data_IF_956035419238
#
_entry.id   IF_956035419238
#
_cell.length_a   1.000
_cell.length_b   1.000
_cell.length_c   1.000
_cell.angle_alpha   90.00
_cell.angle_beta   90.00
_cell.angle_gamma   90.00
#
_symmetry.space_group_name_H-M   'P 1'
#
loop_
_entity.id
_entity.type
_entity.pdbx_description
1 polymer ?
#
# COMPACT_ATOMS: atom_id res chain seq x y z
N UNK A 1 22.06 13.69 38.72
CA UNK A 1 20.47 12.99 38.26
C UNK A 1 19.55 14.12 38.43
N UNK A 2 19.36 14.25 37.15
CA UNK A 2 17.81 15.52 37.42
C UNK A 2 16.54 14.14 37.16
N UNK A 3 16.04 14.55 38.12
CA UNK A 3 14.32 13.71 38.25
C UNK A 3 13.60 14.96 37.15
N UNK A 4 13.11 14.47 36.07
CA UNK A 4 12.12 15.28 35.41
C UNK A 4 10.76 14.55 35.49
N UNK A 5 9.79 15.12 35.42
CA UNK A 5 8.38 14.85 35.79
C UNK A 5 7.47 14.67 34.12
N UNK A 6 7.20 13.47 33.88
CA UNK A 6 6.97 13.22 32.67
C UNK A 6 5.95 13.16 32.79
N UNK A 7 5.03 13.81 32.33
CA UNK A 7 3.52 13.74 32.16
C UNK A 7 3.33 12.04 31.10
N UNK A 8 2.79 11.53 31.26
CA UNK A 8 2.18 9.93 30.37
C UNK A 8 0.27 9.88 30.81
N UNK A 9 -0.12 10.69 29.60
CA UNK A 9 -1.50 10.05 29.95
C UNK A 9 -1.63 8.61 29.33
N UNK A 10 -1.94 7.58 29.93
CA UNK A 10 -2.71 6.00 29.74
C UNK A 10 -3.92 6.62 29.03
N UNK A 11 -4.42 6.27 27.78
CA UNK A 11 -5.89 5.70 27.47
C UNK A 11 -6.02 4.69 28.15
N UNK A 12 -7.06 5.19 29.26
CA UNK A 12 -8.38 4.09 29.83
C UNK A 12 -9.29 3.71 28.57
N UNK A 13 -9.08 2.29 28.03
CA UNK A 13 -9.79 1.47 27.53
C UNK A 13 -11.39 1.41 27.60
N UNK A 14 -11.84 1.98 27.43
CA UNK A 14 -13.33 1.62 27.68
C UNK A 14 -14.08 0.82 26.26
N UNK A 15 -14.33 -0.07 26.84
CA UNK A 15 -15.34 -0.97 25.65
C UNK A 15 -16.04 -0.09 24.65
N UNK A 16 -16.33 0.36 23.74
CA UNK A 16 -16.92 0.82 22.94
C UNK A 16 -17.87 0.53 22.46
N UNK A 17 -19.67 0.96 22.52
CA UNK A 17 -20.94 0.31 22.36
C UNK A 17 -21.15 1.71 21.23
N UNK A 18 -21.41 1.25 20.24
CA UNK A 18 -21.93 1.92 18.75
C UNK A 18 -22.14 2.77 19.48
N UNK A 19 -22.30 4.19 18.57
CA UNK A 19 -22.94 5.24 19.03
C UNK A 19 -22.79 6.41 20.54
N UNK A 20 -22.18 6.06 21.00
CA UNK A 20 -21.62 7.00 21.96
C UNK A 20 -20.45 8.11 22.02
N UNK A 21 -19.73 8.07 20.86
CA UNK A 21 -18.26 8.64 21.04
C UNK A 21 -18.74 10.06 21.53
N UNK A 22 -19.98 10.69 20.84
CA UNK A 22 -19.64 12.45 20.94
C UNK A 22 -19.92 12.74 22.49
N UNK A 23 -20.44 11.90 23.62
CA UNK A 23 -20.61 11.72 24.70
C UNK A 23 -19.57 11.54 25.64
N UNK A 24 -18.33 10.47 24.68
CA UNK A 24 -17.29 10.00 25.25
C UNK A 24 -16.16 11.72 25.67
N UNK A 25 -16.38 12.13 24.92
CA UNK A 25 -15.38 13.28 24.62
C UNK A 25 -15.69 14.36 25.22
N UNK A 26 -16.68 14.72 25.38
CA UNK A 26 -17.49 15.71 26.47
C UNK A 26 -17.16 15.13 27.85
N UNK A 27 -17.56 14.04 28.75
CA UNK A 27 -16.76 13.42 29.82
C UNK A 27 -15.69 13.41 30.43
N UNK A 28 -14.83 12.87 28.95
CA UNK A 28 -13.45 13.18 29.06
C UNK A 28 -12.89 14.55 29.68
N UNK A 29 -13.35 15.22 29.19
CA UNK A 29 -13.00 16.91 29.42
C UNK A 29 -13.54 17.48 30.91
N UNK A 30 -14.77 16.58 31.24
CA UNK A 30 -15.01 16.82 33.03
C UNK A 30 -14.58 16.09 33.69
N UNK A 31 -14.05 14.80 33.41
CA UNK A 31 -12.96 13.72 33.95
C UNK A 31 -11.72 14.01 34.60
N UNK A 32 -11.63 14.64 33.39
CA UNK A 32 -9.82 15.13 33.44
C UNK A 32 -9.53 16.21 34.47
N UNK A 33 -10.70 17.16 34.88
CA UNK A 33 -10.99 18.13 36.00
C UNK A 33 -10.71 17.62 37.15
N UNK A 34 -11.39 16.47 37.43
CA UNK A 34 -12.07 15.45 39.13
C UNK A 34 -10.68 14.90 39.20
N UNK A 35 -10.02 14.22 38.33
CA UNK A 35 -9.10 13.49 38.87
C UNK A 35 -7.91 14.10 38.73
N UNK A 36 -6.56 14.02 39.31
CA UNK A 36 -5.20 14.83 39.22
C UNK A 36 -4.40 13.55 38.54
N UNK A 37 -3.93 13.71 36.95
CA UNK A 37 -3.33 12.74 36.66
C UNK A 37 -2.20 12.32 37.34
N UNK A 38 -1.59 11.48 37.39
CA UNK A 38 -0.50 10.74 38.23
C UNK A 38 0.55 10.94 37.26
N UNK A 39 0.92 11.81 38.06
CA UNK A 39 2.66 11.96 37.29
C UNK A 39 3.43 11.03 37.90
N UNK A 40 3.93 10.13 36.83
CA UNK A 40 5.33 9.15 37.43
C UNK A 40 6.75 9.71 37.44
N UNK A 41 7.09 9.80 38.27
CA UNK A 41 8.26 9.94 38.24
C UNK A 41 9.25 8.93 37.97
N UNK A 42 9.96 9.32 36.79
CA UNK A 42 10.93 8.08 35.97
C UNK A 42 12.43 8.67 35.87
N UNK A 43 12.92 7.65 36.85
CA UNK A 43 14.46 8.27 36.63
C UNK A 43 15.31 7.39 35.45
N UNK A 44 15.92 8.54 34.65
CA UNK A 44 16.73 7.74 33.81
C UNK A 44 17.72 8.99 33.51
N UNK A 45 18.81 8.16 32.41
CA UNK A 45 20.16 8.92 32.40
C UNK A 45 19.83 10.08 31.11
N UNK A 46 20.59 11.64 31.89
CA UNK A 46 20.66 13.09 31.36
C UNK A 46 19.94 12.41 29.43
N UNK A 47 21.24 11.45 28.59
CA UNK A 47 20.83 11.76 27.11
C UNK A 47 19.24 10.74 27.04
N UNK A 48 18.91 10.23 27.53
CA UNK A 48 17.51 9.45 27.47
C UNK A 48 16.72 10.70 27.97
N UNK A 49 16.47 11.18 28.57
CA UNK A 49 15.73 12.33 29.82
C UNK A 49 15.52 13.31 28.42
N UNK A 50 16.82 14.21 27.76
CA UNK A 50 17.18 15.15 26.55
C UNK A 50 15.70 14.97 25.68
N UNK A 51 16.16 13.08 24.97
CA UNK A 51 15.74 12.72 23.74
C UNK A 51 14.15 13.04 24.19
N UNK A 52 13.54 12.32 25.09
CA UNK A 52 12.23 12.94 25.70
C UNK A 52 11.28 14.08 25.88
N UNK A 53 12.49 15.20 26.50
CA UNK A 53 12.09 16.62 26.71
C UNK A 53 11.63 17.16 25.08
N UNK A 54 12.94 16.35 24.20
CA UNK A 54 12.79 17.28 22.56
C UNK A 54 11.30 17.16 22.43
N UNK A 55 11.29 15.50 22.37
CA UNK A 55 9.89 14.97 22.12
C UNK A 55 8.54 15.72 22.42
N UNK A 56 8.97 15.97 23.72
CA UNK A 56 7.39 16.46 24.71
C UNK A 56 7.34 18.27 24.40
N UNK A 57 8.45 18.85 24.41
CA UNK A 57 8.35 20.19 23.90
C UNK A 57 7.87 20.38 22.26
N UNK A 58 8.31 19.65 21.36
CA UNK A 58 7.86 19.66 20.02
C UNK A 58 6.76 19.50 19.30
N UNK A 59 6.05 17.72 20.41
CA UNK A 59 4.36 17.64 20.18
C UNK A 59 3.69 18.92 20.95
N UNK A 60 4.33 19.59 21.75
CA UNK A 60 3.71 20.87 22.34
C UNK A 60 3.35 22.42 21.48
N UNK A 61 4.41 21.97 20.30
CA UNK A 61 4.57 23.00 19.58
C UNK A 61 4.09 22.79 18.10
N UNK A 62 3.33 21.85 18.23
CA UNK A 62 2.39 21.42 16.75
C UNK A 62 0.61 21.50 17.75
N UNK A 63 0.26 22.29 16.46
CA UNK A 63 -1.01 22.70 16.65
C UNK A 63 -1.72 22.01 16.25
N UNK A 64 -2.54 20.61 16.86
CA UNK A 64 -3.32 19.45 16.05
C UNK A 64 -4.31 19.75 15.02
N UNK A 65 -5.23 20.87 15.76
CA UNK A 65 -6.23 21.10 15.02
C UNK A 65 -5.97 22.25 13.67
N UNK A 66 -4.74 22.78 13.80
CA UNK A 66 -4.53 23.67 12.49
C UNK A 66 -3.70 22.66 11.73
N UNK A 67 -3.56 21.53 12.23
CA UNK A 67 -3.06 20.61 10.75
C UNK A 67 -4.37 19.88 10.44
N UNK A 68 -5.30 19.51 11.15
CA UNK A 68 -6.50 18.89 10.62
C UNK A 68 -7.09 19.98 9.80
N UNK A 69 -7.04 21.31 10.00
CA UNK A 69 -7.93 22.13 9.61
C UNK A 69 -7.06 22.33 7.55
N UNK A 70 -5.96 22.33 7.90
CA UNK A 70 -4.94 22.87 6.96
C UNK A 70 -5.28 21.17 5.98
N UNK A 71 -5.05 19.97 6.33
CA UNK A 71 -5.10 18.75 5.85
C UNK A 71 -6.35 18.65 5.19
N UNK A 72 -7.46 19.70 5.84
CA UNK A 72 -9.42 19.24 5.56
C UNK A 72 -9.15 20.08 4.09
N UNK A 73 -8.33 21.31 4.31
CA UNK A 73 -8.54 22.15 3.14
C UNK A 73 -7.88 22.06 2.12
N UNK A 74 -6.59 21.21 2.22
CA UNK A 74 -5.74 20.49 1.07
C UNK A 74 -5.81 19.70 0.58
N UNK A 75 -7.06 18.71 1.19
CA UNK A 75 -7.92 17.47 0.88
C UNK A 75 -8.85 17.71 -0.47
N UNK A 76 -9.74 18.86 -0.09
CA UNK A 76 -10.72 19.69 -0.41
C UNK A 76 -10.64 20.04 -1.86
N UNK A 77 -9.30 20.84 -1.85
CA UNK A 77 -8.51 21.95 -3.12
C UNK A 77 -7.73 20.43 -4.02
N UNK A 78 -6.99 19.80 -3.06
CA UNK A 78 -5.88 19.25 -4.26
C UNK A 78 -5.89 17.61 -3.97
N UNK A 79 -6.93 17.08 -3.02
CA UNK A 79 -6.90 15.22 -3.12
C UNK A 79 -7.44 14.96 -4.39
N UNK A 80 -6.87 13.55 -4.29
CA UNK A 80 -6.63 12.45 -5.54
C UNK A 80 -7.06 11.57 -4.77
N UNK A 81 -8.02 10.67 -5.46
CA UNK A 81 -8.38 9.56 -4.53
C UNK A 81 -8.35 8.30 -5.84
N UNK A 82 -8.03 7.60 -5.67
CA UNK A 82 -7.45 6.19 -6.69
C UNK A 82 -8.67 5.26 -6.35
N UNK A 83 -9.41 5.07 -7.01
CA UNK A 83 -10.71 3.75 -7.31
C UNK A 83 -9.70 2.66 -7.88
N UNK A 84 -9.34 1.23 -7.49
CA UNK A 84 -9.14 0.26 -8.18
C UNK A 84 -9.80 -0.71 -7.77
N UNK A 85 -9.96 -1.77 -9.40
CA UNK A 85 -10.81 -2.54 -9.33
C UNK A 85 -12.42 -2.46 -9.86
N UNK A 86 -12.48 -0.94 -10.33
CA UNK A 86 -13.95 -0.03 -10.42
C UNK A 86 -14.60 -1.20 -11.87
N UNK A 87 -14.27 -1.99 -12.09
CA UNK A 87 -14.97 -3.31 -13.36
C UNK A 87 -15.35 -4.38 -12.70
N UNK A 88 -14.91 -4.49 -11.07
CA UNK A 88 -15.57 -5.30 -10.00
C UNK A 88 -17.70 -4.99 -9.77
N UNK A 89 -17.65 -3.57 -10.26
CA UNK A 89 -18.51 -2.96 -10.04
C UNK A 89 -19.27 -3.24 -11.05
N UNK A 90 -18.96 -3.37 -12.68
CA UNK A 90 -19.28 -3.85 -13.88
C UNK A 90 -20.25 -4.99 -13.53
N UNK A 91 -21.84 -4.44 -13.80
CA UNK A 91 -22.84 -5.59 -14.37
C UNK A 91 -22.63 -6.74 -15.09
N UNK A 92 -22.08 -7.81 -14.40
CA UNK A 92 -22.06 -9.39 -15.17
C UNK A 92 -23.39 -9.93 -15.59
N UNK A 93 -23.84 -9.94 -17.12
CA UNK A 93 -24.74 -10.75 -17.64
C UNK A 93 -25.07 -12.24 -17.04
N UNK A 94 -24.43 -12.97 -15.80
CA UNK A 94 -25.31 -14.05 -15.37
C UNK A 94 -25.53 -14.24 -14.17
N UNK A 95 -25.34 -13.11 -12.98
CA UNK A 95 -25.79 -13.44 -11.75
C UNK A 95 -26.54 -12.45 -11.54
N UNK A 96 -27.94 -12.35 -11.10
CA UNK A 96 -29.15 -11.19 -10.40
C UNK A 96 -29.11 -11.25 -8.69
N UNK A 97 -28.31 -12.01 -7.92
CA UNK A 97 -28.50 -11.41 -6.67
C UNK A 97 -26.72 -10.58 -6.68
N UNK A 98 -25.71 -11.49 -6.96
CA UNK A 98 -24.51 -10.20 -7.01
C UNK A 98 -24.86 -8.47 -7.49
N UNK A 99 -25.42 -8.76 -8.62
CA UNK A 99 -25.58 -7.34 -9.46
C UNK A 99 -26.56 -6.42 -8.74
N UNK A 100 -27.85 -6.53 -7.66
CA UNK A 100 -28.09 -5.51 -6.75
C UNK A 100 -26.83 -5.11 -5.90
N UNK A 101 -26.15 -6.11 -5.42
CA UNK A 101 -25.06 -5.56 -4.11
C UNK A 101 -24.23 -4.56 -5.50
N UNK A 102 -23.62 -4.87 -6.09
CA UNK A 102 -22.85 -3.91 -7.21
C UNK A 102 -23.29 -3.03 -7.57
N UNK A 103 -24.71 -2.47 -8.22
CA UNK A 103 -25.22 -1.79 -8.08
C UNK A 103 -25.54 -0.66 -7.24
N UNK A 104 -25.96 -1.15 -6.05
CA UNK A 104 -26.18 -0.79 -5.06
C UNK A 104 -24.55 0.40 -4.72
N UNK A 105 -23.31 -0.05 -4.50
CA UNK A 105 -21.91 0.41 -4.42
C UNK A 105 -21.80 1.72 -5.39
N UNK A 106 -22.26 1.25 -6.92
CA UNK A 106 -22.20 2.22 -7.53
C UNK A 106 -22.86 3.49 -7.08
N UNK A 107 -24.11 3.19 -6.67
CA UNK A 107 -25.27 4.24 -6.81
C UNK A 107 -24.97 4.93 -4.94
N UNK A 108 -23.91 4.55 -4.03
CA UNK A 108 -23.06 5.04 -2.99
C UNK A 108 -21.92 5.86 -3.66
N UNK A 109 -20.95 5.60 -4.36
CA UNK A 109 -19.94 6.21 -4.98
C UNK A 109 -20.29 7.21 -5.76
N UNK A 110 -21.43 7.34 -6.23
CA UNK A 110 -21.60 8.67 -7.41
C UNK A 110 -21.99 9.84 -6.82
N UNK A 111 -22.63 10.04 -5.35
CA UNK A 111 -22.60 10.94 -4.64
C UNK A 111 -21.19 11.08 -4.32
N UNK A 112 -20.61 10.96 -4.43
CA UNK A 112 -18.77 10.89 -3.78
C UNK A 112 -17.85 11.65 -4.70
N UNK A 113 -18.44 11.19 -6.17
CA UNK A 113 -17.78 11.60 -6.99
C UNK A 113 -18.14 12.73 -7.96
N UNK A 114 -19.86 12.84 -7.72
CA UNK A 114 -20.34 13.90 -7.99
C UNK A 114 -20.26 15.20 -7.57
N UNK A 115 -19.71 15.44 -6.22
CA UNK A 115 -19.41 16.48 -5.28
C UNK A 115 -19.93 15.96 -4.24
N UNK A 116 -20.25 16.14 -2.74
CA UNK A 116 -21.32 16.00 -1.65
C UNK A 116 -20.04 16.14 -0.17
N UNK A 117 -20.35 16.23 0.39
CA UNK A 117 -20.54 16.39 2.28
C UNK A 117 -19.94 15.44 2.69
N UNK A 118 -18.98 14.71 2.56
CA UNK A 118 -18.02 13.40 3.29
C UNK A 118 -18.36 13.75 5.20
N UNK A 119 -18.57 12.78 5.88
CA UNK A 119 -18.63 13.10 7.32
C UNK A 119 -17.26 12.06 7.33
N UNK A 120 -16.21 12.73 8.22
CA UNK A 120 -15.13 11.96 8.56
C UNK A 120 -15.16 12.52 9.80
N UNK A 121 -13.49 11.41 10.67
CA UNK A 121 -13.15 11.51 11.38
C UNK A 121 -12.71 13.60 11.93
N UNK A 122 -12.17 14.22 11.08
CA UNK A 122 -11.59 14.99 10.80
C UNK A 122 -12.81 15.94 10.50
N UNK A 123 -14.38 16.01 10.83
CA UNK A 123 -14.78 16.96 10.07
C UNK A 123 -15.69 16.22 8.78
N UNK A 124 -16.23 17.18 8.36
CA UNK A 124 -16.66 17.48 7.19
C UNK A 124 -15.79 17.91 5.56
N UNK A 125 -15.73 17.35 4.86
CA UNK A 125 -14.77 17.07 3.66
C UNK A 125 -15.64 16.92 2.37
N UNK A 126 -15.66 18.49 1.82
CA UNK A 126 -16.04 18.18 -0.11
C UNK A 126 -15.52 18.20 -0.81
N UNK A 127 -15.86 16.86 -1.70
CA UNK A 127 -15.64 16.28 -2.57
C UNK A 127 -15.74 16.69 -4.16
N UNK A 128 -16.30 18.16 -4.05
CA UNK A 128 -16.37 18.88 -5.32
C UNK A 128 -14.81 19.22 -6.01
N UNK A 129 -13.55 19.51 -5.70
CA UNK A 129 -12.52 19.67 -6.47
C UNK A 129 -11.71 18.42 -5.78
N UNK A 130 -12.05 17.44 -6.19
CA UNK A 130 -11.27 15.98 -5.53
C UNK A 130 -11.12 15.65 -6.66
N UNK A 131 -9.66 15.36 -7.27
CA UNK A 131 -9.49 14.55 -8.58
C UNK A 131 -9.78 12.80 -7.95
N UNK A 132 -10.62 12.51 -9.22
CA UNK A 132 -11.31 10.60 -9.20
C UNK A 132 -10.29 10.24 -10.25
N UNK A 133 -9.55 9.52 -9.77
CA UNK A 133 -8.88 8.36 -11.17
C UNK A 133 -9.35 6.86 -10.75
N UNK A 134 -10.23 6.16 -11.29
CA UNK A 134 -10.79 4.75 -11.34
C UNK A 134 -9.73 3.89 -12.21
N UNK A 135 -9.22 2.60 -11.90
CA UNK A 135 -8.63 1.71 -12.57
C UNK A 135 -9.13 0.31 -12.80
N UNK A 136 -9.21 -0.26 -13.51
CA UNK A 136 -9.67 -1.48 -13.90
C UNK A 136 -9.46 -2.36 -15.04
N UNK A 137 -9.49 -3.77 -14.79
CA UNK A 137 -8.94 -4.84 -15.91
C UNK A 137 -9.89 -4.86 -16.96
N UNK A 138 -11.19 -4.66 -16.90
CA UNK A 138 -12.56 -4.66 -17.59
C UNK A 138 -12.30 -6.22 -18.75
N UNK A 139 -11.51 -7.51 -18.23
CA UNK A 139 -11.34 -8.26 -18.33
C UNK A 139 -12.69 -9.50 -19.30
N UNK A 140 -13.82 -9.37 -18.07
CA UNK A 140 -15.22 -9.55 -18.67
C UNK A 140 -16.35 -8.68 -18.78
N UNK A 141 -15.91 -7.61 -18.31
CA UNK A 141 -16.65 -6.30 -18.52
C UNK A 141 -16.05 -5.09 -19.61
N UNK A 142 -17.01 -4.31 -19.68
CA UNK A 142 -16.63 -3.49 -20.24
C UNK A 142 -16.92 -1.40 -19.27
N UNK A 143 -16.10 -0.56 -19.83
CA UNK A 143 -16.35 0.39 -18.96
C UNK A 143 -17.72 1.19 -19.05
N UNK A 144 -18.49 0.30 -20.18
CA UNK A 144 -19.75 0.63 -20.51
C UNK A 144 -21.05 -0.04 -19.87
N UNK A 145 -20.72 -0.88 -19.31
CA UNK A 145 -21.77 -1.31 -18.18
C UNK A 145 -21.68 -0.94 -17.03
N UNK A 146 -20.83 0.03 -16.47
CA UNK A 146 -21.06 1.11 -15.37
C UNK A 146 -22.03 1.62 -15.98
N UNK A 147 -22.76 2.40 -14.68
CA UNK A 147 -24.30 3.39 -14.60
C UNK A 147 -23.62 4.19 -15.68
N UNK A 148 -24.81 4.88 -16.78
CA UNK A 148 -24.47 5.97 -17.33
C UNK A 148 -23.39 7.22 -16.63
N UNK A 149 -24.30 7.40 -15.23
CA UNK A 149 -24.35 8.46 -14.53
C UNK A 149 -22.42 7.91 -14.23
N UNK A 150 -22.12 7.25 -13.58
CA UNK A 150 -20.76 7.41 -13.25
C UNK A 150 -19.79 7.34 -14.36
N UNK A 151 -19.51 7.02 -15.26
CA UNK A 151 -19.33 7.02 -16.81
C UNK A 151 -19.36 8.47 -16.80
N UNK A 152 -20.07 9.24 -16.89
CA UNK A 152 -20.11 10.41 -16.96
C UNK A 152 -19.25 11.62 -16.44
N UNK A 153 -18.87 11.22 -15.00
CA UNK A 153 -17.72 11.14 -14.30
C UNK A 153 -15.91 10.64 -14.54
N UNK A 154 -16.57 9.86 -15.64
CA UNK A 154 -15.05 9.45 -15.49
C UNK A 154 -14.70 9.97 -17.31
N UNK A 155 -14.92 10.72 -17.82
CA UNK A 155 -14.68 11.38 -18.89
C UNK A 155 -13.98 10.77 -20.40
N UNK A 156 -12.42 11.10 -19.10
CA UNK A 156 -11.01 10.77 -19.60
C UNK A 156 -11.06 9.16 -19.59
N UNK A 157 -10.66 8.39 -20.47
CA UNK A 157 -10.24 7.18 -20.60
C UNK A 157 -8.95 6.97 -21.01
N UNK A 158 -8.07 6.31 -20.24
CA UNK A 158 -6.56 5.94 -21.13
C UNK A 158 -6.65 4.70 -20.99
N UNK A 159 -6.26 3.95 -22.37
CA UNK A 159 -5.67 2.42 -21.60
C UNK A 159 -4.13 2.07 -21.56
N UNK A 160 -3.52 1.38 -20.96
CA UNK A 160 -2.29 1.15 -20.72
C UNK A 160 -1.98 -0.35 -21.84
N UNK A 161 -0.70 -0.30 -22.01
CA UNK A 161 -0.09 -1.53 -22.79
C UNK A 161 0.38 -2.26 -22.01
N UNK A 162 0.08 -3.18 -22.35
CA UNK A 162 1.17 -4.29 -21.40
C UNK A 162 2.71 -4.27 -21.45
N UNK A 163 3.58 -4.78 -20.27
CA UNK A 163 4.45 -4.46 -20.27
C UNK A 163 5.61 -5.42 -21.22
N UNK A 164 6.06 -4.81 -22.00
CA UNK A 164 6.90 -5.53 -22.55
C UNK A 164 9.01 -5.86 -21.75
N UNK A 165 9.56 -6.71 -22.85
CA UNK A 165 10.50 -7.40 -21.66
C UNK A 165 11.05 -5.75 -21.43
N UNK A 166 11.64 -4.29 -22.29
CA UNK A 166 12.38 -3.30 -21.58
C UNK A 166 11.90 -2.77 -20.80
N UNK A 167 10.37 -2.84 -20.46
CA UNK A 167 9.56 -1.85 -19.34
C UNK A 167 10.13 -2.72 -18.13
N UNK A 168 10.01 -4.08 -18.16
CA UNK A 168 10.15 -5.21 -17.20
C UNK A 168 11.49 -4.64 -16.47
N UNK A 169 12.92 -4.98 -17.59
CA UNK A 169 14.07 -4.58 -17.26
C UNK A 169 14.49 -2.95 -16.62
N UNK A 170 13.73 -2.32 -16.79
CA UNK A 170 13.45 -0.94 -16.45
C UNK A 170 12.91 -0.60 -14.81
N UNK A 171 11.88 -1.59 -14.43
CA UNK A 171 11.33 -2.01 -13.30
C UNK A 171 12.19 -2.14 -12.43
N UNK A 172 13.03 -3.42 -12.64
CA UNK A 172 14.12 -4.01 -12.03
C UNK A 172 15.47 -3.25 -11.86
N UNK A 173 15.67 -1.94 -12.42
CA UNK A 173 16.99 -1.30 -12.79
C UNK A 173 16.60 0.42 -12.00
N UNK A 174 15.61 1.15 -12.58
CA UNK A 174 15.25 2.38 -12.29
C UNK A 174 15.26 2.98 -11.37
N UNK A 175 13.96 1.84 -10.84
CA UNK A 175 13.59 2.58 -9.09
C UNK A 175 14.51 2.76 -7.93
N UNK A 176 14.27 4.10 -7.19
CA UNK A 176 15.07 4.00 -6.04
C UNK A 176 15.07 2.64 -5.22
N UNK A 177 13.55 1.70 -4.92
CA UNK A 177 13.50 0.99 -4.16
C UNK A 177 12.93 -0.28 -5.25
N UNK A 178 13.90 -0.40 -6.26
CA UNK A 178 13.71 -1.52 -7.26
C UNK A 178 14.01 -2.62 -6.79
N UNK A 179 13.04 -3.90 -6.76
CA UNK A 179 13.27 -5.15 -6.37
C UNK A 179 14.35 -6.06 -6.47
N UNK A 180 15.34 -5.77 -6.87
CA UNK A 180 16.69 -6.22 -7.22
C UNK A 180 17.79 -6.08 -5.63
N UNK A 181 17.56 -4.58 -5.14
CA UNK A 181 17.76 -3.71 -4.41
C UNK A 181 17.00 -4.08 -2.93
N UNK A 182 15.51 -4.78 -3.00
CA UNK A 182 14.87 -4.88 -1.90
C UNK A 182 15.04 -6.56 -1.76
N UNK A 183 15.85 -7.28 -2.45
CA UNK A 183 16.44 -8.55 -2.22
C UNK A 183 17.74 -8.76 -1.76
N UNK A 184 18.88 -7.59 -2.26
CA UNK A 184 20.04 -7.14 -1.95
C UNK A 184 19.60 -7.22 -0.32
N UNK A 185 19.26 -6.24 -0.10
CA UNK A 185 19.36 -5.62 1.45
C UNK A 185 18.59 -6.42 2.02
N UNK A 186 17.64 -7.34 1.66
CA UNK A 186 16.74 -8.18 2.61
C UNK A 186 18.32 -9.58 2.75
N UNK A 187 18.74 -9.64 1.93
CA UNK A 187 19.45 -11.13 1.99
C UNK A 187 21.27 -10.62 2.97
N UNK A 188 21.49 -9.14 2.73
CA UNK A 188 22.41 -8.54 3.27
C UNK A 188 22.30 -8.67 4.99
N UNK A 189 21.04 -8.58 4.96
CA UNK A 189 20.71 -8.87 7.14
C UNK A 189 20.55 -10.17 7.50
N UNK A 190 20.99 -11.18 6.28
CA UNK A 190 21.83 -12.40 7.13
C UNK A 190 23.09 -12.55 6.86
N UNK A 191 23.83 -11.38 6.39
CA UNK A 191 24.80 -11.66 5.98
C UNK A 191 25.51 -12.37 4.49
N UNK A 192 24.44 -12.41 3.40
CA UNK A 192 25.05 -12.96 2.20
C UNK A 192 24.79 -12.02 1.23
N UNK A 193 25.45 -11.18 0.37
CA UNK A 193 25.32 -10.92 -0.58
C UNK A 193 25.26 -11.14 -2.26
N UNK A 194 24.29 -10.70 -3.02
CA UNK A 194 24.19 -11.04 -4.10
C UNK A 194 24.79 -9.78 -5.25
N UNK A 195 24.31 -10.34 -6.35
CA UNK A 195 24.98 -9.29 -7.47
C UNK A 195 23.92 -9.53 -8.64
N UNK A 196 23.12 -8.79 -9.01
CA UNK A 196 22.57 -9.36 -10.37
C UNK A 196 23.30 -8.50 -11.49
N UNK A 197 23.68 -9.65 -12.84
CA UNK A 197 24.33 -9.10 -13.94
C UNK A 197 23.02 -8.44 -14.89
N UNK A 198 23.98 -7.70 -15.96
CA UNK A 198 22.89 -7.25 -16.82
C UNK A 198 22.40 -7.83 -17.50
N UNK A 199 22.68 -9.25 -18.50
CA UNK A 199 22.34 -10.74 -18.78
C UNK A 199 21.40 -11.12 -18.03
N UNK A 200 21.56 -11.63 -16.37
CA UNK A 200 20.65 -11.87 -16.08
C UNK A 200 19.12 -11.44 -15.62
N UNK A 201 19.26 -10.13 -15.70
CA UNK A 201 18.18 -8.91 -15.55
C UNK A 201 17.43 -9.06 -16.66
N UNK A 202 18.29 -8.95 -17.36
CA UNK A 202 17.45 -8.99 -19.09
C UNK A 202 16.62 -10.32 -19.48
N UNK A 203 17.42 -11.29 -19.11
CA UNK A 203 16.79 -13.10 -18.76
C UNK A 203 15.35 -13.09 -18.34
N UNK A 204 15.56 -12.40 -16.79
CA UNK A 204 14.67 -12.38 -16.02
C UNK A 204 12.87 -11.61 -16.75
N UNK A 205 13.40 -10.34 -17.39
CA UNK A 205 12.82 -9.44 -17.80
C UNK A 205 12.16 -10.10 -18.95
N UNK A 206 12.82 -11.29 -20.00
CA UNK A 206 12.37 -11.63 -21.20
C UNK A 206 11.93 -12.81 -20.78
N UNK A 207 11.60 -13.70 -19.61
CA UNK A 207 10.83 -15.08 -18.76
C UNK A 207 9.63 -13.97 -18.52
N UNK A 208 9.66 -13.09 -17.81
CA UNK A 208 8.40 -11.90 -17.44
C UNK A 208 7.41 -12.18 -18.66
N UNK A 209 7.95 -11.23 -19.40
CA UNK A 209 6.97 -11.06 -20.77
C UNK A 209 6.56 -12.49 -21.76
N UNK A 210 7.47 -13.42 -21.52
CA UNK A 210 6.75 -14.72 -22.22
C UNK A 210 5.96 -15.20 -21.16
N UNK A 211 5.94 -15.22 -19.93
CA UNK A 211 5.40 -15.89 -18.90
C UNK A 211 3.52 -14.87 -19.14
N UNK A 212 3.69 -13.59 -19.01
CA UNK A 212 2.59 -12.98 -19.18
C UNK A 212 2.16 -12.96 -20.38
N UNK A 213 2.41 -13.23 -21.50
CA UNK A 213 2.06 -13.54 -22.53
C UNK A 213 1.26 -14.86 -22.91
N UNK A 214 1.54 -15.52 -22.33
CA UNK A 214 0.99 -17.03 -22.29
C UNK A 214 -0.14 -17.29 -21.21
N UNK A 215 0.09 -16.55 -19.83
CA UNK A 215 -1.00 -16.95 -18.50
C UNK A 215 -1.90 -15.46 -18.78
N UNK A 216 -2.42 -15.15 -17.63
CA UNK A 216 -2.82 -14.16 -16.83
C UNK A 216 -1.70 -13.23 -16.39
N UNK A 217 -2.33 -11.81 -17.61
CA UNK A 217 -1.30 -10.64 -17.28
C UNK A 217 -1.26 -9.87 -16.03
N UNK A 218 -0.78 -9.88 -15.06
CA UNK A 218 -0.75 -9.51 -13.77
C UNK A 218 0.31 -8.00 -13.98
N UNK A 219 1.33 -7.81 -15.13
CA UNK A 219 1.55 -6.92 -14.85
C UNK A 219 3.28 -7.23 -14.31
N UNK A 220 3.47 -6.11 -13.66
CA UNK A 220 4.52 -6.47 -12.90
C UNK A 220 4.84 -7.24 -11.86
N UNK A 221 3.76 -7.24 -10.97
CA UNK A 221 3.49 -8.78 -9.99
C UNK A 221 4.05 -9.51 -10.11
N UNK A 222 4.07 -10.00 -11.66
CA UNK A 222 5.33 -11.05 -12.18
C UNK A 222 6.81 -11.23 -11.56
N UNK A 223 6.96 -9.82 -11.70
CA UNK A 223 8.41 -10.14 -11.15
C UNK A 223 8.76 -10.73 -10.02
N UNK A 224 7.95 -10.17 -8.89
CA UNK A 224 7.62 -10.42 -7.00
C UNK A 224 8.07 -12.12 -7.47
N UNK A 225 6.88 -12.71 -8.05
CA UNK A 225 7.03 -14.30 -8.14
C UNK A 225 8.50 -15.09 -8.52
N UNK A 226 8.91 -14.43 -9.64
CA UNK A 226 10.04 -14.64 -10.58
C UNK A 226 11.50 -14.78 -9.80
N UNK A 227 11.72 -13.57 -9.06
CA UNK A 227 12.38 -13.31 -8.37
C UNK A 227 12.66 -13.61 -6.65
N UNK A 228 11.56 -14.88 -6.13
CA UNK A 228 11.25 -15.35 -5.36
C UNK A 228 11.67 -16.70 -5.55
N UNK A 229 11.22 -17.51 -6.82
CA UNK A 229 11.49 -18.50 -7.28
C UNK A 229 13.02 -18.77 -7.81
N UNK A 230 13.38 -17.43 -8.81
CA UNK A 230 14.72 -17.52 -8.42
C UNK A 230 15.99 -17.59 -7.21
N UNK A 231 15.38 -17.00 -6.27
CA UNK A 231 16.03 -16.71 -5.20
C UNK A 231 15.51 -17.90 -3.79
N UNK A 232 15.10 -18.68 -4.28
CA UNK A 232 14.07 -19.34 -3.02
C UNK A 232 15.27 -20.37 -2.15
N UNK A 233 16.32 -20.62 -3.60
CA UNK A 233 17.50 -22.20 -2.75
C UNK A 233 18.57 -20.94 -1.66
N UNK A 234 18.47 -19.45 -2.39
CA UNK A 234 19.67 -18.83 -1.65
C UNK A 234 19.26 -18.40 -0.89
N UNK A 235 17.74 -17.99 -0.89
CA UNK A 235 16.92 -17.60 1.01
C UNK A 235 17.01 -18.57 1.82
N UNK A 236 16.75 -19.30 1.45
CA UNK A 236 16.67 -20.96 2.19
C UNK A 236 17.70 -21.25 2.98
N UNK A 237 19.00 -21.21 2.08
CA UNK A 237 20.14 -21.58 2.80
C UNK A 237 21.34 -20.35 3.18
N UNK A 238 20.31 -19.16 2.96
CA UNK A 238 21.07 -17.24 3.60
C UNK A 238 21.83 -18.10 4.66
N UNK A 239 21.52 -18.79 5.97
CA UNK A 239 22.26 -18.61 7.57
C UNK A 239 23.43 -19.32 7.03
N UNK A 240 23.40 -20.28 6.47
CA UNK A 240 24.79 -21.66 5.87
C UNK A 240 25.83 -20.86 5.12
N UNK A 241 25.13 -19.76 4.08
CA UNK A 241 26.21 -18.99 3.30
C UNK A 241 26.44 -17.51 3.82
N UNK A 242 26.48 -17.41 5.06
CA UNK A 242 27.42 -16.06 5.62
C UNK A 242 28.41 -16.04 5.32
N UNK A 243 28.54 -14.83 4.59
CA UNK A 243 29.72 -14.22 4.31
C UNK A 243 30.02 -14.27 2.76
N UNK A 244 29.24 -15.28 1.92
CA UNK A 244 29.68 -15.88 0.46
C UNK A 244 29.32 -14.50 -0.16
N UNK A 245 29.47 -14.12 -1.34
CA UNK A 245 28.70 -13.38 -2.12
C UNK A 245 28.66 -14.40 -3.53
N UNK A 246 27.04 -14.34 -4.23
CA UNK A 246 26.11 -14.73 -5.05
C UNK A 246 26.25 -13.79 -5.96
N UNK A 247 26.63 -14.33 -7.71
CA UNK A 247 26.23 -14.08 -8.70
C UNK A 247 24.92 -14.51 -9.50
N UNK A 248 23.91 -13.46 -9.53
CA UNK A 248 22.51 -14.05 -9.93
C UNK A 248 22.95 -13.85 -12.02
N UNK A 249 23.04 -14.41 -12.59
CA UNK A 249 23.59 -14.39 -14.17
C UNK A 249 22.36 -15.12 -14.83
N UNK A 250 22.93 -15.11 -16.07
CA UNK A 250 21.79 -15.81 -16.76
C UNK A 250 21.38 -17.05 -16.78
N UNK A 251 22.66 -17.32 -16.92
CA UNK A 251 22.71 -19.44 -16.17
C UNK A 251 22.10 -19.88 -15.38
N UNK A 252 22.26 -18.56 -14.32
CA UNK A 252 21.52 -19.28 -12.91
C UNK A 252 20.14 -19.10 -13.15
N UNK A 253 19.41 -17.95 -13.52
CA UNK A 253 18.25 -17.72 -13.83
C UNK A 253 17.43 -18.86 -14.96
N UNK A 254 18.41 -19.15 -15.55
CA UNK A 254 17.53 -20.58 -16.69
C UNK A 254 17.46 -21.46 -16.29
N UNK A 255 18.47 -21.90 -15.04
CA UNK A 255 18.66 -23.36 -14.33
C UNK A 255 17.39 -23.02 -13.24
N UNK A 256 16.89 -21.90 -12.60
CA UNK A 256 16.08 -22.11 -11.67
C UNK A 256 15.09 -21.73 -12.39
N UNK A 257 14.46 -21.41 -13.56
CA UNK A 257 13.41 -21.56 -14.01
C UNK A 257 13.15 -22.47 -15.13
N UNK A 258 13.92 -23.58 -14.99
CA UNK A 258 13.91 -24.77 -16.03
C UNK A 258 12.86 -25.11 -16.05
N UNK A 259 11.68 -25.75 -15.18
CA UNK A 259 11.01 -26.23 -14.69
C UNK A 259 9.61 -25.86 -15.15
N UNK A 260 9.67 -24.43 -14.56
CA UNK A 260 8.43 -23.37 -15.08
C UNK A 260 8.28 -23.34 -16.62
N UNK A 261 9.43 -23.31 -17.13
CA UNK A 261 8.98 -23.17 -18.60
C UNK A 261 8.58 -24.34 -19.21
N UNK A 262 9.42 -25.90 -18.45
CA UNK A 262 8.65 -26.90 -19.23
C UNK A 262 7.23 -27.36 -18.96
N UNK A 263 6.77 -27.05 -17.93
CA UNK A 263 5.39 -27.31 -17.86
C UNK A 263 4.37 -25.81 -17.72
N UNK A 264 3.41 -25.67 -18.73
CA UNK A 264 2.81 -24.82 -18.43
C UNK A 264 0.94 -24.67 -17.63
N UNK A 265 1.56 -25.52 -16.60
CA UNK A 265 -0.05 -26.04 -15.71
C UNK A 265 0.87 -25.43 -14.35
N UNK A 266 2.28 -26.18 -14.38
CA UNK A 266 2.92 -25.67 -13.42
C UNK A 266 3.39 -23.98 -13.34
N UNK A 267 3.95 -23.28 -14.41
CA UNK A 267 4.02 -21.69 -14.73
C UNK A 267 2.38 -21.28 -14.16
N UNK A 268 1.10 -21.89 -14.09
CA UNK A 268 0.45 -21.25 -13.79
C UNK A 268 -0.19 -21.50 -12.01
N UNK A 269 0.44 -22.85 -11.11
CA UNK A 269 0.71 -22.24 -9.95
C UNK A 269 1.90 -21.90 -9.22
N UNK A 270 3.20 -21.78 -9.53
CA UNK A 270 4.25 -21.15 -8.82
C UNK A 270 4.13 -19.86 -9.78
N UNK A 271 3.53 -19.31 -10.37
CA UNK A 271 4.04 -17.76 -11.24
C UNK A 271 2.43 -17.26 -11.37
#
# INVERSE_FOLDING_TARGET
>A
MCSSDLEQSQPIGMLGVPGMEQLGDQMKGAFSKLFPQKTHRKKMKVGAAWRHLIEDESSKLVDEDKITDLARERVEQMGIVFIDEIDKLASGSQQRSADISREGVQRDLLPIVEGSAVNTKYGLVNTDHILFIAAGAFHLSKPSDLFPELQGRFPLRAELEPLGKEEFYRILTEPHNSLTRQYEAMLETEGVRIEFTDDGLREIAAFAEDVNSRTENIGARRLHTIMEKILADISFDASEKRGSTLVIDREHVVAQLADVRADAELSRFIL
#
